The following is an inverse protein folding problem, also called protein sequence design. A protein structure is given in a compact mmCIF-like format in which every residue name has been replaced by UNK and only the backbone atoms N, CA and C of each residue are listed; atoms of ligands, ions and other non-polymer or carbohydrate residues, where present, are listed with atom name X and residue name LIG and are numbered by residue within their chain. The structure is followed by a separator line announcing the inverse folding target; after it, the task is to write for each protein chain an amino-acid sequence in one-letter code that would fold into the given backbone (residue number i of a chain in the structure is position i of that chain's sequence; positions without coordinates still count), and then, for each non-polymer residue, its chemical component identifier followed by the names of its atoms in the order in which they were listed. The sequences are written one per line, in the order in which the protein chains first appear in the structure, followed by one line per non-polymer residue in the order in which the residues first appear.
data_IF_491352253538
#
_entry.id   IF_491352253538
#
_cell.length_a   1.000
_cell.length_b   1.000
_cell.length_c   1.000
_cell.angle_alpha   90.00
_cell.angle_beta   90.00
_cell.angle_gamma   90.00
#
_symmetry.space_group_name_H-M   'P 1'
#
loop_
_entity.id
_entity.type
_entity.pdbx_description
1 polymer ?
#
# COMPACT_ATOMS: atom_id res chain seq x y z
N UNK A 1 -20.20 -0.30 -3.87
CA UNK A 1 -18.97 -0.24 -3.33
C UNK A 1 -17.96 0.71 -3.75
N UNK A 2 -18.09 1.32 -2.70
CA UNK A 2 -16.89 2.48 -2.65
C UNK A 2 -15.33 1.88 -2.92
N UNK A 3 -14.57 2.32 -3.63
CA UNK A 3 -12.97 1.39 -4.18
C UNK A 3 -12.24 2.78 -3.63
N UNK A 4 -11.06 2.54 -2.49
CA UNK A 4 -9.93 3.48 -2.37
C UNK A 4 -9.02 3.18 -2.72
N UNK A 5 -8.58 4.07 -3.22
CA UNK A 5 -7.24 4.12 -4.18
C UNK A 5 -6.24 4.34 -2.95
N UNK A 6 -5.92 3.21 -2.56
CA UNK A 6 -4.24 2.43 -1.60
C UNK A 6 -3.26 3.03 -2.36
N UNK A 7 -3.35 3.08 -4.26
CA UNK A 7 -1.98 3.26 -4.74
C UNK A 7 -1.67 4.82 -4.90
N UNK A 8 -2.59 5.51 -4.46
CA UNK A 8 -2.22 6.83 -4.28
C UNK A 8 -1.74 6.96 -2.97
N UNK A 9 -2.40 6.75 -1.83
CA UNK A 9 -1.19 7.03 -0.50
C UNK A 9 0.09 6.39 -0.69
N UNK A 10 0.02 5.07 -1.13
CA UNK A 10 1.68 4.08 -1.35
C UNK A 10 2.48 5.07 -1.88
N UNK A 11 2.30 5.74 -3.26
CA UNK A 11 2.98 6.44 -3.96
C UNK A 11 3.74 7.63 -3.70
N UNK A 12 2.26 8.26 -2.78
CA UNK A 12 3.01 9.53 -2.29
C UNK A 12 4.05 8.69 -0.92
N UNK A 13 4.00 7.99 -0.07
CA UNK A 13 3.85 7.57 0.91
C UNK A 13 5.40 6.89 0.38
N UNK A 14 6.27 6.35 -0.75
CA UNK A 14 7.24 6.20 -1.40
C UNK A 14 8.04 7.08 -1.88
N UNK A 15 7.52 8.78 -2.15
CA UNK A 15 8.08 9.36 -2.70
C UNK A 15 8.04 10.80 -1.74
N UNK A 16 7.67 10.57 -0.42
CA UNK A 16 7.98 11.58 0.62
C UNK A 16 9.35 11.72 0.96
N UNK A 17 9.77 13.03 1.20
CA UNK A 17 10.96 13.00 1.48
C UNK A 17 11.94 12.85 2.85
N UNK A 18 10.65 12.67 3.84
CA UNK A 18 11.16 12.46 5.08
C UNK A 18 9.89 11.98 5.82
N UNK A 19 10.63 11.33 7.32
CA UNK A 19 9.32 10.26 7.71
C UNK A 19 8.47 11.06 8.02
N UNK A 20 8.15 12.49 8.55
CA UNK A 20 7.14 13.27 8.89
C UNK A 20 6.22 13.17 8.34
N UNK A 21 6.51 13.57 6.73
CA UNK A 21 5.65 13.71 5.53
C UNK A 21 4.89 11.80 5.50
N UNK A 22 5.74 11.14 5.67
CA UNK A 22 5.02 9.66 5.29
C UNK A 22 3.92 9.20 6.71
N UNK A 23 4.49 10.04 7.64
CA UNK A 23 3.64 9.75 9.10
C UNK A 23 2.43 10.88 9.06
N UNK A 24 2.21 11.90 7.83
CA UNK A 24 1.13 12.46 7.64
C UNK A 24 0.31 11.51 6.98
N UNK A 25 0.62 11.36 5.74
CA UNK A 25 -0.03 10.35 4.69
C UNK A 25 -0.58 9.19 5.41
N UNK A 26 0.00 8.47 6.36
CA UNK A 26 -0.27 7.45 7.37
C UNK A 26 -1.25 7.98 8.35
N UNK A 27 -1.71 9.64 8.79
CA UNK A 27 -2.40 9.91 9.45
C UNK A 27 -3.57 10.09 8.57
N UNK A 28 -3.42 10.72 7.29
CA UNK A 28 -4.72 10.88 6.28
C UNK A 28 -5.10 9.61 6.08
N UNK A 29 -4.61 8.48 6.18
CA UNK A 29 -5.54 7.08 5.69
C UNK A 29 -5.82 7.06 6.91
N UNK A 30 -5.33 6.67 8.00
CA UNK A 30 -6.07 6.61 9.33
C UNK A 30 -7.49 7.70 9.19
N UNK A 31 -7.06 8.75 9.00
CA UNK A 31 -8.47 9.40 9.31
C UNK A 31 -9.49 9.12 8.50
N UNK A 32 -9.19 8.35 7.35
CA UNK A 32 -10.25 8.43 5.89
C UNK A 32 -10.77 7.06 6.87
N UNK A 33 -10.39 6.02 7.16
CA UNK A 33 -10.55 4.96 8.05
C UNK A 33 -11.52 5.17 9.16
N UNK A 34 -11.24 5.95 10.21
CA UNK A 34 -12.06 6.34 11.17
C UNK A 34 -13.08 6.97 10.96
N UNK A 35 -13.24 7.83 9.33
CA UNK A 35 -14.64 8.46 9.09
C UNK A 35 -15.69 7.81 8.66
N UNK A 36 -15.23 6.71 8.41
CA UNK A 36 -16.04 5.25 7.62
C UNK A 36 -17.27 5.04 8.86
N UNK A 37 -18.07 4.72 8.27
CA UNK A 37 -19.45 3.98 8.90
C UNK A 37 -18.74 2.54 9.29
N UNK A 38 -19.17 1.83 10.41
CA UNK A 38 -18.85 0.90 10.68
C UNK A 38 -19.01 -0.56 9.52
N UNK A 39 -19.59 -0.71 8.54
CA UNK A 39 -20.14 -1.59 7.31
C UNK A 39 -19.06 -1.56 6.53
N UNK A 40 -18.82 -0.16 6.00
CA UNK A 40 -17.54 0.20 5.02
C UNK A 40 -16.10 -0.09 5.69
N UNK A 41 -16.00 -0.12 6.65
CA UNK A 41 -14.39 -0.70 7.31
C UNK A 41 -14.42 -1.54 7.28
N UNK A 42 -15.03 -2.64 7.29
CA UNK A 42 -14.86 -4.08 6.64
C UNK A 42 -14.88 -4.43 4.95
N UNK A 43 -15.17 -3.70 4.84
CA UNK A 43 -14.65 -4.15 3.01
C UNK A 43 -13.62 -2.82 2.12
N UNK A 44 -13.24 -1.75 3.02
CA UNK A 44 -11.81 -0.89 3.56
C UNK A 44 -11.01 -1.98 3.59
N UNK A 45 -10.84 -2.65 4.75
CA UNK A 45 -9.94 -3.26 4.95
C UNK A 45 -9.49 -4.43 4.48
N UNK A 46 -11.11 -5.27 4.28
CA UNK A 46 -10.53 -6.55 2.72
C UNK A 46 -9.53 -5.64 1.57
N UNK A 47 -10.22 -4.80 1.06
CA UNK A 47 -9.70 -3.78 -0.15
C UNK A 47 -8.31 -3.10 0.18
N UNK A 48 -7.56 -2.69 1.50
CA UNK A 48 -6.56 -3.03 2.04
C UNK A 48 -5.73 -3.76 2.39
N UNK A 49 -5.92 -4.92 2.89
CA UNK A 49 -5.22 -6.09 2.77
C UNK A 49 -4.61 -6.97 1.53
N UNK A 50 -5.80 -6.63 0.62
CA UNK A 50 -5.58 -6.89 -0.71
C UNK A 50 -5.08 -6.18 -1.60
N UNK A 51 -4.68 -5.02 -1.74
CA UNK A 51 -3.50 -3.98 -1.60
C UNK A 51 -2.49 -4.90 -1.62
N UNK A 52 -2.07 -4.63 -0.33
CA UNK A 52 -0.95 -4.95 0.57
C UNK A 52 -0.05 -6.32 0.12
N UNK A 53 -0.84 -7.23 0.31
CA UNK A 53 -0.87 -8.27 -0.57
C UNK A 53 -0.31 -8.85 -1.82
N UNK A 54 -1.40 -8.02 -2.81
CA UNK A 54 -0.70 -7.55 -3.95
C UNK A 54 0.88 -7.15 -4.30
N UNK A 55 0.69 -5.50 -3.44
CA UNK A 55 1.89 -4.93 -3.51
C UNK A 55 3.65 -5.32 -3.04
N UNK A 56 2.98 -6.34 -1.54
CA UNK A 56 4.44 -7.07 -1.41
C UNK A 56 4.27 -8.28 -1.91
N UNK A 57 3.62 -9.32 -2.71
CA UNK A 57 3.91 -10.44 -3.98
C UNK A 57 4.43 -9.63 -5.02
N UNK A 58 4.42 -8.32 -5.55
CA UNK A 58 5.26 -7.76 -6.28
C UNK A 58 6.67 -7.98 -6.00
N UNK A 59 7.18 -6.98 -5.01
CA UNK A 59 8.15 -6.57 -4.47
C UNK A 59 8.96 -8.14 -4.18
N UNK A 60 8.39 -9.00 -3.86
CA UNK A 60 8.97 -10.29 -3.52
C UNK A 60 9.17 -10.84 -5.33
N UNK A 61 8.07 -10.79 -6.31
CA UNK A 61 8.78 -11.41 -7.43
C UNK A 61 9.85 -10.58 -8.25
N UNK A 62 9.87 -9.10 -7.90
CA UNK A 62 10.83 -8.23 -8.51
C UNK A 62 12.18 -9.04 -7.82
N UNK A 63 12.38 -9.19 -6.38
CA UNK A 63 13.55 -9.34 -6.03
C UNK A 63 14.06 -10.60 -6.77
N UNK A 64 12.88 -11.68 -6.74
CA UNK A 64 13.43 -13.35 -7.74
C UNK A 64 13.57 -12.72 -9.27
N UNK A 65 13.55 -12.18 -9.58
CA UNK A 65 13.69 -11.87 -11.29
C UNK A 65 14.57 -11.35 -11.47
N UNK A 66 15.28 -10.39 -10.55
CA UNK A 66 16.56 -9.59 -10.67
C UNK A 66 17.79 -10.89 -10.03
N UNK A 67 17.45 -11.47 -9.64
CA UNK A 67 18.61 -12.81 -9.00
C UNK A 67 18.85 -13.60 -10.00
N UNK A 68 17.74 -14.17 -10.58
CA UNK A 68 17.34 -14.99 -11.70
C UNK A 68 18.47 -14.55 -12.64
N UNK A 69 18.76 -13.55 -13.01
CA UNK A 69 19.10 -12.86 -14.13
C UNK A 69 21.16 -12.59 -13.57
N UNK A 70 21.75 -13.39 -12.44
CA UNK A 70 22.60 -12.95 -12.35
C UNK A 70 23.58 -14.25 -12.43
N UNK A 71 23.20 -15.29 -12.96
CA UNK A 71 23.64 -16.98 -12.27
C UNK A 71 23.45 -17.48 -13.46
N UNK A 72 23.63 -17.28 -15.14
CA UNK A 72 24.24 -18.06 -15.76
C UNK A 72 25.02 -17.29 -16.78
N UNK A 73 26.47 -17.33 -16.58
CA UNK A 73 27.23 -17.33 -18.20
C UNK A 73 28.48 -18.16 -17.34
#
# INVERSE_FOLDING_TARGET
MPQYDFRKFHYRSINAANDAERAAINQELKDLYASLPEDEKEEFNQQLQTFLAKEMGRLKSDYESVKGNLGDN
#
